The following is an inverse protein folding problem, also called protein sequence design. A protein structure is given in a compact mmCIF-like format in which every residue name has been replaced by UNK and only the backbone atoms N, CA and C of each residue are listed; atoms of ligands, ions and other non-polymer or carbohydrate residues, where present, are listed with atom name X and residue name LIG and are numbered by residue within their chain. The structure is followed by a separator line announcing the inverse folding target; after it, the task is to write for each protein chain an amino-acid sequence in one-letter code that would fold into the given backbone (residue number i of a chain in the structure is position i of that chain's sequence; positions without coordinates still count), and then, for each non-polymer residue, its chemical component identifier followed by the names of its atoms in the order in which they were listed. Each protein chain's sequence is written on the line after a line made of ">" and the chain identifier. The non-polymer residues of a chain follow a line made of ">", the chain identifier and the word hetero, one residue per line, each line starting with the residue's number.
data_IF_903768481504
#
_entry.id   IF_903768481504
#
_cell.length_a   1.000
_cell.length_b   1.000
_cell.length_c   1.000
_cell.angle_alpha   90.00
_cell.angle_beta   90.00
_cell.angle_gamma   90.00
#
_symmetry.space_group_name_H-M   'P 1'
#
loop_
_entity.id
_entity.type
_entity.pdbx_description
1 polymer ?
#
# COMPACT_ATOMS: atom_id res chain seq x y z
N UNK A 1 -22.57 5.26 27.77
CA UNK A 1 -21.28 5.58 27.31
C UNK A 1 -20.37 4.75 28.25
N UNK A 2 -20.10 3.70 28.24
CA UNK A 2 -19.09 3.23 28.80
C UNK A 2 -17.65 3.75 29.37
N UNK A 3 -17.43 3.88 30.56
CA UNK A 3 -16.21 4.44 30.98
C UNK A 3 -15.36 3.74 30.27
N UNK A 4 -14.22 4.16 29.80
CA UNK A 4 -12.73 3.90 29.22
C UNK A 4 -13.05 3.69 27.41
N UNK A 5 -13.89 3.60 27.49
CA UNK A 5 -14.27 3.71 25.53
C UNK A 5 -13.21 4.41 24.31
N UNK A 6 -13.02 5.20 24.85
CA UNK A 6 -12.08 6.71 24.49
C UNK A 6 -10.67 6.07 24.69
N UNK A 7 -10.47 5.28 25.49
CA UNK A 7 -9.04 5.11 25.79
C UNK A 7 -9.16 3.99 25.31
N UNK A 8 -9.52 2.94 25.01
CA UNK A 8 -9.81 1.66 24.44
C UNK A 8 -9.73 1.90 22.89
N UNK A 9 -10.25 2.57 22.04
CA UNK A 9 -10.22 3.35 20.99
C UNK A 9 -8.74 3.76 20.63
N UNK A 10 -8.31 5.16 21.42
CA UNK A 10 -7.18 5.45 21.16
C UNK A 10 -5.69 4.10 20.94
N UNK A 11 -5.70 3.01 22.23
CA UNK A 11 -5.38 2.50 22.46
C UNK A 11 -5.40 1.06 20.97
N UNK A 12 -6.57 0.67 20.50
CA UNK A 12 -6.62 0.50 18.83
C UNK A 12 -6.09 0.84 17.72
N UNK A 13 -6.00 2.24 17.56
CA UNK A 13 -5.90 3.20 16.81
C UNK A 13 -4.17 3.08 16.72
N UNK A 14 -3.53 3.25 18.04
CA UNK A 14 -1.72 3.20 18.12
C UNK A 14 -1.64 1.66 17.92
N UNK A 15 -2.29 0.63 18.04
CA UNK A 15 -1.82 -0.35 17.67
C UNK A 15 -1.88 -0.54 16.51
N UNK A 16 -2.83 -0.24 15.89
CA UNK A 16 -2.75 -0.41 14.28
C UNK A 16 -2.13 0.50 13.65
N UNK A 17 -1.99 1.74 13.77
CA UNK A 17 -0.84 2.44 13.36
C UNK A 17 1.01 2.04 13.76
N UNK A 18 0.86 1.28 14.53
CA UNK A 18 2.27 0.44 15.13
C UNK A 18 2.46 -0.61 14.02
N UNK A 19 1.33 -1.40 13.49
CA UNK A 19 1.63 -2.99 12.71
C UNK A 19 1.81 -2.57 10.93
N UNK A 20 1.19 -0.90 11.06
CA UNK A 20 0.71 -0.65 9.28
C UNK A 20 1.86 0.21 8.85
N UNK A 21 3.11 0.71 9.81
CA UNK A 21 4.79 0.91 9.66
C UNK A 21 5.31 0.61 10.26
N UNK A 22 5.47 -1.07 10.59
CA UNK A 22 6.42 -1.44 11.35
C UNK A 22 7.32 -1.77 10.42
N UNK A 23 8.97 -1.64 11.45
CA UNK A 23 10.26 -1.63 10.92
C UNK A 23 10.27 -2.80 9.88
N UNK A 24 9.90 -4.15 10.13
CA UNK A 24 9.81 -5.18 9.36
C UNK A 24 9.18 -4.78 7.78
N UNK A 25 7.65 -4.58 7.99
CA UNK A 25 7.28 -3.93 6.78
C UNK A 25 8.28 -3.07 5.92
N UNK A 26 8.76 -1.96 6.66
CA UNK A 26 9.67 -1.03 5.71
C UNK A 26 11.09 -1.65 5.14
N UNK A 27 11.68 -2.86 6.27
CA UNK A 27 12.48 -3.34 5.48
C UNK A 27 12.15 -4.64 3.95
N UNK A 28 10.82 -4.57 3.93
CA UNK A 28 10.03 -5.48 2.84
C UNK A 28 10.53 -4.51 1.83
N UNK A 29 9.18 -3.27 2.22
CA UNK A 29 9.04 -2.95 1.04
C UNK A 29 10.71 -2.05 0.40
N UNK A 30 11.74 -2.02 1.16
CA UNK A 30 12.82 -1.40 0.85
C UNK A 30 13.54 -2.55 -0.28
N UNK A 31 13.20 -3.89 0.40
CA UNK A 31 13.68 -4.97 -0.40
C UNK A 31 12.98 -5.14 -1.89
N UNK A 32 11.91 -5.00 -1.89
CA UNK A 32 11.12 -4.56 -3.26
C UNK A 32 11.46 -3.48 -4.06
N UNK A 33 11.31 -2.53 -3.73
CA UNK A 33 12.35 -1.42 -4.10
C UNK A 33 13.47 -1.72 -5.12
N UNK A 34 14.49 -2.40 -4.19
CA UNK A 34 16.00 -2.43 -4.72
C UNK A 34 16.06 -3.50 -5.69
N UNK A 35 15.27 -4.53 -5.56
CA UNK A 35 14.78 -5.55 -6.79
C UNK A 35 14.31 -4.80 -8.35
N UNK A 36 13.34 -4.10 -7.63
CA UNK A 36 12.39 -3.55 -8.63
C UNK A 36 12.87 -2.65 -9.43
N UNK A 37 14.13 -1.75 -9.47
CA UNK A 37 14.22 -0.29 -9.23
C UNK A 37 13.88 0.45 -10.84
N UNK A 38 13.71 -0.27 -12.08
CA UNK A 38 13.65 -0.07 -13.34
C UNK A 38 12.29 0.12 -13.64
N UNK A 39 11.23 -0.34 -12.85
CA UNK A 39 9.99 -0.70 -12.49
C UNK A 39 9.15 0.87 -12.22
N UNK A 40 8.01 0.86 -12.36
CA UNK A 40 7.12 2.34 -11.94
C UNK A 40 6.15 1.18 -10.99
N UNK A 41 6.50 2.02 -9.37
CA UNK A 41 5.84 1.11 -8.36
C UNK A 41 4.59 2.17 -7.46
N UNK A 42 3.48 1.76 -7.32
CA UNK A 42 2.98 2.64 -6.27
C UNK A 42 2.92 1.84 -5.05
N UNK A 43 3.08 2.90 -4.22
CA UNK A 43 2.81 1.89 -2.21
C UNK A 43 1.42 2.44 -1.93
N UNK A 44 0.73 1.69 -1.45
CA UNK A 44 -0.76 2.16 -1.35
C UNK A 44 -0.64 1.84 0.88
N UNK A 45 -1.60 2.67 1.67
CA UNK A 45 -1.12 2.78 2.24
C UNK A 45 -3.04 2.98 3.17
N UNK A 46 -3.22 2.68 4.40
CA UNK A 46 -4.67 2.85 4.53
C UNK A 46 -5.19 4.14 4.78
N UNK A 47 -4.28 4.95 5.30
CA UNK A 47 -4.36 6.73 6.07
C UNK A 47 -2.94 7.59 5.88
N UNK A 48 -3.48 8.93 6.15
CA UNK A 48 -2.61 10.01 5.42
C UNK A 48 -1.26 9.93 6.57
N UNK A 49 -1.41 10.00 7.85
CA UNK A 49 -0.25 9.76 8.84
C UNK A 49 0.38 8.78 8.49
N UNK A 50 0.13 7.85 8.13
CA UNK A 50 0.74 5.80 7.96
C UNK A 50 1.59 6.30 6.00
N UNK A 51 0.81 7.23 5.75
CA UNK A 51 1.92 7.57 4.20
C UNK A 51 2.77 8.48 4.36
N UNK A 52 2.68 9.44 5.20
CA UNK A 52 3.36 10.86 5.43
C UNK A 52 4.72 9.90 6.31
N UNK A 53 4.52 9.37 7.08
CA UNK A 53 5.55 8.25 8.21
C UNK A 53 6.47 7.68 6.73
N UNK A 54 5.92 6.86 6.20
CA UNK A 54 6.78 5.82 5.26
C UNK A 54 7.48 7.01 4.44
N UNK A 55 6.90 7.61 3.47
CA UNK A 55 7.39 8.82 2.71
C UNK A 55 8.12 9.41 3.30
N UNK A 56 8.37 9.78 4.69
CA UNK A 56 9.82 10.98 5.53
C UNK A 56 10.70 9.56 5.61
N UNK A 57 10.21 8.34 6.03
CA UNK A 57 11.69 7.38 6.37
C UNK A 57 12.38 6.78 5.07
N UNK A 58 11.52 6.61 3.63
CA UNK A 58 11.90 6.41 2.73
C UNK A 58 12.44 7.28 2.11
N UNK A 59 12.23 8.37 2.06
CA UNK A 59 12.44 9.60 0.93
C UNK A 59 11.80 9.71 -0.20
N UNK A 60 10.58 9.58 -0.03
CA UNK A 60 9.41 9.26 -1.10
C UNK A 60 8.27 10.62 -1.06
N UNK A 61 8.17 10.43 -2.53
CA UNK A 61 6.85 12.15 -2.81
C UNK A 61 5.60 11.00 -2.31
N UNK A 62 4.81 11.96 -1.64
CA UNK A 62 3.72 11.26 -1.11
C UNK A 62 2.11 11.84 -1.54
N UNK A 63 1.47 11.06 -2.21
CA UNK A 63 0.05 12.04 -2.52
C UNK A 63 -1.09 11.54 -1.58
N UNK A 64 -1.90 12.50 -1.13
CA UNK A 64 -2.86 12.60 -0.15
C UNK A 64 -3.95 13.28 -0.84
N UNK A 65 -4.89 12.92 -0.16
CA UNK A 65 -6.46 14.52 -0.64
C UNK A 65 -5.91 15.45 0.18
N UNK A 66 -4.60 15.99 0.79
CA UNK A 66 -4.53 17.20 1.63
C UNK A 66 -3.36 17.25 0.50
N UNK A 67 -2.67 16.60 -0.69
CA UNK A 67 -2.00 17.48 -2.08
C UNK A 67 -2.60 18.49 -2.93
N UNK A 68 -1.98 19.50 -2.85
CA UNK A 68 -2.54 20.74 -3.51
C UNK A 68 -2.76 20.00 -5.10
N UNK A 69 -3.77 20.49 -6.15
CA UNK A 69 -4.08 20.47 -7.33
C UNK A 69 -2.17 20.41 -8.01
N UNK A 70 -2.04 21.40 -8.23
CA UNK A 70 -0.71 22.03 -8.69
C UNK A 70 0.77 20.72 -8.21
N UNK A 71 0.74 20.80 -7.10
CA UNK A 71 1.23 19.96 -6.79
C UNK A 71 1.43 18.07 -7.15
N UNK A 72 -0.17 17.99 -7.33
CA UNK A 72 -0.74 16.53 -7.45
C UNK A 72 -0.47 16.69 -8.91
N UNK A 73 -0.77 17.31 -9.65
CA UNK A 73 -0.10 16.88 -11.80
C UNK A 73 1.11 17.05 -11.64
N UNK A 74 2.31 17.91 -10.93
CA UNK A 74 3.81 17.75 -11.08
C UNK A 74 3.93 16.34 -10.07
N UNK A 75 3.63 16.00 -9.20
CA UNK A 75 4.47 14.34 -9.09
C UNK A 75 3.65 12.92 -9.78
N UNK A 76 2.59 13.07 -10.45
CA UNK A 76 1.87 12.52 -11.50
C UNK A 76 2.90 12.89 -12.98
N UNK A 77 2.82 13.61 -13.25
CA UNK A 77 3.76 14.16 -14.18
C UNK A 77 5.02 13.21 -14.49
N UNK A 78 5.98 13.79 -12.78
CA UNK A 78 7.19 12.81 -12.87
C UNK A 78 7.21 11.61 -12.63
N UNK A 79 6.17 11.10 -12.13
CA UNK A 79 5.45 9.60 -11.94
C UNK A 79 5.38 8.63 -13.16
N UNK A 80 5.08 9.83 -14.22
CA UNK A 80 4.36 9.13 -15.45
C UNK A 80 5.95 9.13 -16.62
N UNK A 81 6.73 10.43 -16.21
CA UNK A 81 8.10 10.31 -17.01
C UNK A 81 9.12 9.30 -16.35
N UNK A 82 8.74 8.85 -14.83
CA UNK A 82 9.65 8.17 -14.62
C UNK A 82 10.75 8.74 -13.64
N UNK A 83 10.63 9.79 -13.85
CA UNK A 83 11.60 10.60 -12.96
C UNK A 83 11.38 10.58 -11.23
N UNK A 84 10.27 10.06 -10.94
CA UNK A 84 9.66 9.31 -9.56
C UNK A 84 9.39 8.07 -10.24
N UNK A 85 10.09 6.98 -10.36
CA UNK A 85 9.87 5.64 -10.07
C UNK A 85 8.87 5.31 -8.92
N UNK A 86 8.57 5.85 -8.04
CA UNK A 86 7.33 5.34 -6.73
C UNK A 86 6.84 6.47 -6.43
N UNK A 87 5.45 6.30 -6.22
CA UNK A 87 4.61 6.98 -5.53
C UNK A 87 4.05 6.27 -4.69
N UNK A 88 3.94 7.43 -3.36
CA UNK A 88 3.57 6.55 -1.95
C UNK A 88 1.97 7.51 -2.35
N UNK A 89 1.04 6.60 -1.90
CA UNK A 89 -0.44 7.21 -1.61
C UNK A 89 -1.17 6.49 -0.78
N UNK A 90 -2.01 7.27 -0.03
CA UNK A 90 -3.08 6.97 0.82
C UNK A 90 -4.44 6.85 0.09
N UNK A 91 -5.38 6.60 0.29
CA UNK A 91 -7.13 6.29 -0.01
C UNK A 91 -6.97 7.54 -1.62
N UNK A 92 -6.48 8.36 -1.85
CA UNK A 92 -7.11 8.95 -2.80
C UNK A 92 -6.91 8.88 -4.35
N UNK A 93 -6.64 7.87 -4.48
CA UNK A 93 -6.69 7.69 -5.89
C UNK A 93 -8.16 7.27 -6.25
N UNK A 94 -9.45 7.26 -6.05
CA UNK A 94 -10.61 7.00 -5.38
C UNK A 94 -11.55 7.27 -6.86
N UNK A 95 -11.31 9.03 -6.86
CA UNK A 95 -12.15 9.93 -7.56
C UNK A 95 -11.59 10.55 -9.00
N UNK A 96 -11.49 9.97 -10.40
CA UNK A 96 -11.59 10.80 -11.50
C UNK A 96 -10.11 11.60 -11.46
N UNK A 97 -9.17 10.81 -10.93
CA UNK A 97 -7.46 11.32 -10.94
C UNK A 97 -6.90 10.35 -11.92
N UNK A 98 -5.93 10.65 -13.35
CA UNK A 98 -5.60 9.79 -14.08
C UNK A 98 -3.93 9.39 -13.33
N UNK A 99 -4.32 8.14 -12.99
CA UNK A 99 -2.99 7.99 -12.29
C UNK A 99 -2.20 7.38 -13.04
N UNK A 100 -1.15 7.23 -13.55
CA UNK A 100 -0.24 6.64 -14.32
C UNK A 100 -0.14 4.89 -14.11
N UNK A 101 0.02 4.40 -15.32
CA UNK A 101 0.32 2.93 -15.15
C UNK A 101 1.96 2.77 -14.17
N UNK A 102 1.28 1.29 -13.54
CA UNK A 102 2.14 1.20 -12.90
C UNK A 102 2.20 -0.11 -12.72
N UNK A 103 3.75 -1.16 -13.14
CA UNK A 103 3.95 -2.44 -13.27
C UNK A 103 3.70 -3.19 -11.97
N UNK A 104 3.62 -2.25 -11.10
CA UNK A 104 4.07 -2.77 -9.20
C UNK A 104 3.32 -2.08 -8.35
N UNK A 105 2.38 -2.68 -7.53
CA UNK A 105 1.14 -2.28 -6.64
C UNK A 105 2.52 -3.33 -5.20
N UNK A 106 2.48 -2.35 -3.91
CA UNK A 106 2.12 -2.75 -2.83
C UNK A 106 1.35 -2.01 -1.85
N UNK A 107 0.82 -2.83 -1.21
CA UNK A 107 -0.09 -2.69 0.27
C UNK A 107 0.84 -2.95 0.74
N UNK A 108 0.76 -1.65 2.05
CA UNK A 108 1.29 -2.00 2.88
C UNK A 108 0.43 -2.12 3.83
N UNK A 109 -0.82 -1.42 4.20
CA UNK A 109 -2.02 -1.37 4.65
C UNK A 109 -3.15 -0.59 4.00
N UNK A 110 -4.54 -1.97 4.07
CA UNK A 110 -5.61 -1.12 3.40
C UNK A 110 -6.66 -0.70 4.35
N UNK A 111 -7.62 -0.21 3.61
CA UNK A 111 -9.38 -0.53 4.30
C UNK A 111 -9.95 -1.49 4.01
N UNK A 112 -11.41 -1.50 4.71
CA UNK A 112 -11.39 -2.92 4.78
C UNK A 112 -12.86 -2.94 3.41
N UNK A 113 -12.59 -1.85 2.60
CA UNK A 113 -13.59 -2.10 1.47
C UNK A 113 -12.86 -2.77 0.28
N UNK A 114 -12.88 -4.01 0.24
CA UNK A 114 -12.46 -4.96 -0.73
C UNK A 114 -12.49 -4.66 -2.55
N UNK A 115 -13.83 -4.21 -2.16
CA UNK A 115 -13.87 -3.63 -4.08
C UNK A 115 -13.81 -2.76 -4.80
N UNK A 116 -13.91 -1.59 -3.60
CA UNK A 116 -13.09 -0.40 -4.30
C UNK A 116 -11.85 -0.70 -4.23
N UNK A 117 -10.56 -1.29 -3.60
CA UNK A 117 -9.13 -1.35 -3.47
C UNK A 117 -9.40 -2.36 -4.51
N UNK A 118 -9.72 -3.28 -5.22
CA UNK A 118 -10.00 -4.21 -6.08
C UNK A 118 -10.01 -3.32 -7.76
N UNK A 119 -10.87 -2.48 -7.50
CA UNK A 119 -11.39 -1.66 -8.67
C UNK A 119 -9.82 -0.99 -9.20
N UNK A 120 -9.81 -0.45 -8.30
CA UNK A 120 -8.68 1.05 -7.97
C UNK A 120 -7.33 -0.01 -8.48
N UNK A 121 -6.97 -1.14 -7.79
CA UNK A 121 -5.96 -1.76 -8.52
C UNK A 121 -5.77 -2.19 -9.81
N UNK A 122 -7.32 -2.26 -10.58
CA UNK A 122 -7.08 -3.06 -11.54
C UNK A 122 -6.98 -1.62 -12.89
N UNK A 123 -7.44 -0.54 -12.27
CA UNK A 123 -7.17 0.31 -13.07
C UNK A 123 -5.87 0.91 -13.41
N UNK A 124 -4.67 1.11 -12.24
CA UNK A 124 -3.72 1.36 -12.16
C UNK A 124 -2.58 0.58 -12.38
N UNK A 125 -3.04 -1.31 -12.33
CA UNK A 125 -1.72 -1.71 -12.57
C UNK A 125 -1.73 -2.52 -14.11
N UNK A 126 -1.06 -2.56 -14.95
CA UNK A 126 -1.05 -3.38 -15.80
C UNK A 126 0.24 -3.66 -16.19
N UNK A 127 0.23 -4.13 -17.25
CA UNK A 127 1.52 -5.14 -17.86
C UNK A 127 1.82 -4.31 -19.06
N UNK A 128 2.98 -4.38 -18.63
CA UNK A 128 3.86 -3.84 -19.37
C UNK A 128 4.84 -5.07 -20.39
N UNK A 129 4.84 -4.35 -21.76
CA UNK A 129 6.37 -4.98 -22.54
C UNK A 129 6.04 -6.88 -22.15
N UNK A 130 4.94 -7.17 -22.08
CA UNK A 130 4.38 -8.66 -21.79
C UNK A 130 4.48 -9.61 -20.78
N UNK A 131 5.10 -8.84 -19.73
CA UNK A 131 4.90 -8.67 -18.38
C UNK A 131 3.92 -8.81 -17.79
N UNK A 132 3.70 -9.45 -16.43
CA UNK A 132 2.41 -9.78 -15.59
C UNK A 132 2.56 -8.03 -14.37
N UNK A 133 1.41 -7.70 -14.25
CA UNK A 133 1.53 -6.64 -13.03
C UNK A 133 1.87 -7.39 -11.73
N UNK A 134 2.52 -7.05 -10.70
CA UNK A 134 2.92 -7.55 -9.62
C UNK A 134 1.97 -6.74 -8.65
N UNK A 135 1.31 -7.41 -7.58
CA UNK A 135 0.66 -6.49 -6.48
C UNK A 135 1.58 -7.95 -4.76
N UNK A 136 1.53 -7.17 -4.04
CA UNK A 136 2.39 -7.37 -3.10
C UNK A 136 1.71 -6.72 -1.75
N UNK A 137 1.05 -7.81 -1.03
CA UNK A 137 0.14 -7.47 -0.03
C UNK A 137 1.11 -8.05 1.35
N UNK A 138 1.80 -6.75 2.27
CA UNK A 138 2.11 -6.44 3.16
C UNK A 138 1.01 -6.80 4.13
N UNK A 139 1.11 -7.97 5.51
CA UNK A 139 0.34 -8.17 6.53
C UNK A 139 1.33 -8.86 7.75
N UNK A 140 0.66 -7.86 8.41
CA UNK A 140 1.62 -8.21 10.16
C UNK A 140 0.84 -9.61 10.55
N UNK A 141 1.34 -10.37 11.00
CA UNK A 141 0.64 -11.96 11.68
C UNK A 141 0.01 -11.20 13.34
N UNK A 142 -0.72 -12.20 13.77
CA UNK A 142 -1.18 -11.80 14.83
C UNK A 142 -2.15 -10.49 14.35
N UNK A 143 -2.19 -9.72 13.88
CA UNK A 143 -3.19 -8.15 13.99
C UNK A 143 -4.50 -8.52 13.03
N UNK A 144 -5.36 -7.55 13.28
CA UNK A 144 -6.69 -7.37 12.72
C UNK A 144 -7.10 -7.47 11.12
N UNK A 145 -5.45 -7.28 10.64
CA UNK A 145 -4.91 -6.88 8.83
C UNK A 145 -5.06 -8.61 8.30
N UNK A 146 -4.58 -9.18 9.23
CA UNK A 146 -5.20 -10.70 8.48
C UNK A 146 -6.51 -10.75 8.10
N UNK A 147 -7.51 -10.65 9.03
CA UNK A 147 -8.86 -10.88 8.34
C UNK A 147 -9.05 -9.67 7.28
N UNK A 148 -8.62 -8.52 7.03
CA UNK A 148 -8.96 -7.55 6.40
C UNK A 148 -8.10 -8.39 5.12
N UNK A 149 -7.23 -8.84 5.15
CA UNK A 149 -6.09 -9.42 3.52
C UNK A 149 -7.23 -10.99 3.45
N UNK A 150 -7.68 -11.88 4.65
CA UNK A 150 -8.87 -12.70 4.11
C UNK A 150 -10.10 -12.32 3.41
N UNK A 151 -10.61 -11.18 3.58
CA UNK A 151 -12.01 -10.63 3.03
C UNK A 151 -11.99 -10.29 1.74
N UNK A 152 -10.48 -9.57 1.37
CA UNK A 152 -10.69 -8.99 0.23
C UNK A 152 -10.21 -10.20 -0.83
N UNK A 153 -9.43 -11.82 -0.26
CA UNK A 153 -8.62 -12.86 -1.21
C UNK A 153 -9.85 -13.59 -1.60
N UNK A 154 -11.18 -13.41 -0.49
CA UNK A 154 -12.63 -14.06 -1.17
C UNK A 154 -13.90 -13.18 -2.08
N UNK A 155 -12.81 -12.01 -2.49
CA UNK A 155 -13.77 -11.51 -3.74
C UNK A 155 -13.54 -12.00 -4.98
N UNK A 156 -14.26 -12.52 -5.83
CA UNK A 156 -14.26 -12.99 -6.99
C UNK A 156 -13.68 -12.12 -8.14
N UNK A 157 -13.76 -10.33 -7.99
CA UNK A 157 -12.67 -10.00 -8.80
C UNK A 157 -10.76 -10.36 -8.69
N UNK A 158 -10.87 -10.86 -7.53
CA UNK A 158 -9.37 -11.40 -7.30
C UNK A 158 -8.85 -13.15 -7.92
N UNK A 159 -9.83 -13.40 -8.33
CA UNK A 159 -9.93 -15.02 -9.18
C UNK A 159 -9.76 -15.27 -10.80
N UNK A 160 -10.87 -13.47 -11.29
CA UNK A 160 -10.72 -13.40 -12.72
C UNK A 160 -9.57 -12.61 -12.80
N UNK A 161 -8.43 -11.75 -12.74
CA UNK A 161 -7.38 -11.01 -12.65
C UNK A 161 -5.91 -12.04 -12.45
N UNK A 162 -5.49 -12.57 -13.72
CA UNK A 162 -3.85 -12.78 -13.67
C UNK A 162 -3.45 -12.11 -13.04
N UNK A 163 -3.06 -11.80 -11.37
CA UNK A 163 -2.88 -10.74 -10.94
C UNK A 163 -1.48 -11.89 -9.72
N UNK A 164 -0.23 -12.27 -9.79
CA UNK A 164 0.60 -13.04 -9.22
C UNK A 164 1.07 -12.73 -7.71
N UNK A 165 -0.37 -13.62 -6.59
CA UNK A 165 -0.21 -12.63 -5.14
C UNK A 165 1.51 -13.97 -5.00
N UNK A 166 2.31 -12.45 -4.41
CA UNK A 166 3.40 -13.41 -4.09
C UNK A 166 3.00 -13.18 -2.47
N UNK A 167 2.84 -14.28 -1.41
CA UNK A 167 2.88 -14.61 0.01
C UNK A 167 4.36 -14.62 0.20
N UNK A 168 4.74 -13.59 0.31
CA UNK A 168 6.20 -13.53 1.52
C UNK A 168 5.78 -13.61 2.57
N UNK A 169 6.74 -15.00 3.23
CA UNK A 169 6.23 -15.52 4.52
C UNK A 169 5.70 -14.51 5.85
N UNK A 170 4.95 -15.02 6.42
CA UNK A 170 4.48 -14.24 7.77
C UNK A 170 5.85 -14.05 8.48
N UNK A 171 5.98 -12.64 9.17
CA UNK A 171 6.88 -12.26 9.89
C UNK A 171 6.24 -12.40 11.11
N UNK A 172 6.82 -13.63 11.80
CA UNK A 172 6.86 -13.40 13.37
C UNK A 172 7.70 -12.17 13.95
N UNK A 173 6.93 -11.51 14.44
CA UNK A 173 7.46 -10.23 14.84
C UNK A 173 8.52 -11.10 16.28
N UNK A 174 9.94 -11.01 16.56
CA UNK A 174 10.48 -11.83 17.61
C UNK A 174 11.31 -12.83 16.98
N UNK A 175 11.63 -13.41 15.82
CA UNK A 175 12.96 -14.20 15.73
C UNK A 175 14.27 -13.08 15.28
N UNK A 176 15.07 -12.93 15.74
CA UNK A 176 16.43 -12.19 15.18
C UNK A 176 16.88 -13.57 15.41
N UNK A 177 17.31 -14.10 14.27
CA UNK A 177 18.31 -14.75 13.55
C UNK A 177 19.75 -14.02 13.76
N UNK A 178 20.16 -15.18 14.63
CA UNK A 178 21.96 -15.11 15.38
C UNK A 178 22.69 -15.59 14.04
#
# INVERSE_FOLDING_TARGET
>A
RLPGGRDAMKAYQKQRAIAQCSRAKLNIVWGILRENRKERIIIFTADNDTAYRMGELLCMPVLTHKTKAAERKDFLDRFRSGEYPVLLTSKVLNEGVDVPEASIGIVVSGSGSTREHVQRLGRILRAKDGKQALLYELVSDGTSEMRVSDRRRQHRAYEQRRLQFYRQGYIKDGQENN
#
